data_IF_494731135652
#
_entry.id   IF_494731135652
#
_cell.length_a   1.000
_cell.length_b   1.000
_cell.length_c   1.000
_cell.angle_alpha   90.00
_cell.angle_beta   90.00
_cell.angle_gamma   90.00
#
_symmetry.space_group_name_H-M   'P 1'
#
loop_
_entity.id
_entity.type
_entity.pdbx_description
1 polymer ?
#
# COMPACT_ATOMS: atom_id res chain seq x y z
N UNK A 1 -18.29 -13.33 -7.14
CA UNK A 1 -17.30 -12.25 -7.70
C UNK A 1 -16.56 -12.43 -5.28
N UNK A 2 -15.25 -13.23 -5.24
CA UNK A 2 -15.17 -13.47 -4.17
C UNK A 2 -13.98 -14.73 -4.07
N UNK A 3 -13.06 -15.20 -3.59
CA UNK A 3 -12.41 -16.04 -3.42
C UNK A 3 -13.56 -17.12 -2.21
N UNK A 4 -13.07 -18.32 -3.15
CA UNK A 4 -14.13 -19.26 -2.29
C UNK A 4 -13.50 -19.20 -0.43
N UNK A 5 -14.56 -19.60 0.21
CA UNK A 5 -13.81 -19.87 1.64
C UNK A 5 -13.21 -18.03 2.27
N UNK A 6 -13.35 -17.39 1.44
CA UNK A 6 -12.61 -16.02 2.06
C UNK A 6 -14.22 -15.04 2.49
N UNK A 7 -13.24 -14.43 3.46
CA UNK A 7 -14.25 -13.16 4.15
C UNK A 7 -14.14 -11.58 3.40
N UNK A 8 -15.12 -11.52 3.52
CA UNK A 8 -15.08 -9.85 2.66
C UNK A 8 -14.90 -8.90 3.77
N UNK A 9 -14.97 -9.05 5.31
CA UNK A 9 -15.02 -8.65 6.19
C UNK A 9 -13.48 -8.41 6.95
N UNK A 10 -12.91 -9.78 6.63
CA UNK A 10 -11.35 -9.74 7.21
C UNK A 10 -10.82 -10.57 6.07
N UNK A 11 -10.21 -10.23 4.64
CA UNK A 11 -9.58 -11.00 3.98
C UNK A 11 -8.78 -11.55 4.02
N UNK A 12 -8.37 -12.66 3.85
CA UNK A 12 -6.29 -13.26 4.16
C UNK A 12 -5.72 -13.23 3.29
N UNK A 13 -6.14 -13.72 2.20
CA UNK A 13 -5.16 -13.94 0.80
C UNK A 13 -3.96 -12.67 0.33
N UNK A 14 -4.50 -11.20 1.10
CA UNK A 14 -3.69 -10.57 0.56
C UNK A 14 -2.21 -10.64 1.53
N UNK A 15 -2.65 -10.81 3.05
CA UNK A 15 -2.10 -11.10 3.83
C UNK A 15 -1.05 -12.24 3.91
N UNK A 16 -1.43 -13.34 3.67
CA UNK A 16 -1.07 -14.94 3.12
C UNK A 16 -0.12 -14.43 2.16
N UNK A 17 -0.16 -13.89 0.72
CA UNK A 17 0.53 -13.66 -0.52
C UNK A 17 2.06 -12.78 0.19
N UNK A 18 1.72 -11.90 1.10
CA UNK A 18 3.02 -10.99 1.51
C UNK A 18 3.32 -11.84 1.80
N UNK A 19 3.05 -12.60 3.36
CA UNK A 19 3.81 -13.48 3.97
C UNK A 19 4.85 -14.86 3.35
N UNK A 20 3.77 -15.44 1.97
CA UNK A 20 4.63 -16.26 1.50
C UNK A 20 6.08 -15.79 0.75
N UNK A 21 5.72 -14.01 0.43
CA UNK A 21 6.71 -13.62 -0.17
C UNK A 21 8.35 -12.87 1.07
N UNK A 22 8.04 -13.43 1.87
CA UNK A 22 8.95 -13.18 3.09
C UNK A 22 8.81 -12.09 3.76
N UNK A 23 7.79 -11.33 3.70
CA UNK A 23 7.64 -10.14 4.33
C UNK A 23 6.54 -10.31 6.02
N UNK A 24 6.03 -10.02 6.22
CA UNK A 24 5.11 -9.43 7.82
C UNK A 24 3.72 -8.44 7.55
N UNK A 25 2.96 -9.45 7.40
CA UNK A 25 1.18 -8.87 7.07
C UNK A 25 0.87 -8.25 8.48
N UNK A 26 0.63 -6.75 8.75
CA UNK A 26 0.28 -6.39 10.01
C UNK A 26 -1.55 -6.81 9.59
N UNK A 27 -1.46 -7.76 10.79
CA UNK A 27 -2.94 -8.54 10.95
C UNK A 27 -4.02 -7.73 11.63
N UNK A 28 -3.72 -6.54 12.34
CA UNK A 28 -4.32 -5.79 13.18
C UNK A 28 -4.70 -4.35 13.01
N UNK A 29 -5.18 -3.70 12.27
CA UNK A 29 -5.36 -2.70 11.88
C UNK A 29 -7.28 -2.37 11.72
N UNK A 30 -7.23 -0.74 11.83
CA UNK A 30 -8.75 -0.27 11.66
C UNK A 30 -9.30 -0.01 10.43
N UNK A 31 -8.27 0.01 9.24
CA UNK A 31 -8.23 0.42 8.16
C UNK A 31 -8.36 -0.79 7.30
N UNK A 32 -8.35 -1.98 7.41
CA UNK A 32 -7.59 -2.87 6.66
C UNK A 32 -9.11 -3.48 5.16
N UNK A 33 -10.28 -3.32 5.47
CA UNK A 33 -11.07 -3.44 4.17
C UNK A 33 -11.82 -1.88 3.96
N UNK A 34 -11.37 -0.82 3.84
CA UNK A 34 -11.35 0.10 3.81
C UNK A 34 -11.05 0.29 2.57
N UNK A 35 -12.01 1.66 1.60
CA UNK A 35 -11.94 2.11 0.11
C UNK A 35 -10.64 3.20 0.28
N UNK A 36 -10.11 2.99 -0.53
CA UNK A 36 -9.07 4.23 -0.55
C UNK A 36 -9.87 5.00 -1.46
N UNK A 37 -10.89 5.50 -1.82
CA UNK A 37 -11.68 6.21 -2.43
C UNK A 37 -11.30 7.18 -3.80
N UNK A 38 -10.34 6.35 -4.43
CA UNK A 38 -9.86 6.52 -5.43
C UNK A 38 -10.74 6.44 -6.76
N UNK A 39 -12.38 6.12 -6.85
CA UNK A 39 -13.26 6.47 -7.77
C UNK A 39 -13.81 8.16 -7.54
N UNK A 40 -13.38 8.49 -6.10
CA UNK A 40 -13.71 10.34 -5.76
C UNK A 40 -12.43 10.85 -5.96
N UNK A 41 -11.45 10.24 -6.30
CA UNK A 41 -10.17 11.34 -6.03
C UNK A 41 -10.47 12.62 -6.80
N UNK A 42 -11.03 12.86 -8.10
CA UNK A 42 -11.38 13.50 -9.02
C UNK A 42 -12.28 14.42 -8.34
N UNK A 43 -13.45 14.43 -8.43
CA UNK A 43 -14.86 14.87 -8.25
C UNK A 43 -14.94 15.30 -7.00
N UNK A 44 -14.24 14.37 -5.55
CA UNK A 44 -14.31 15.02 -4.39
C UNK A 44 -13.11 14.44 -3.71
N UNK A 45 -12.33 15.72 -3.87
CA UNK A 45 -10.65 15.06 -3.54
C UNK A 45 -10.28 15.10 -2.08
N UNK A 46 -11.42 15.80 -1.75
CA UNK A 46 -11.48 16.02 0.17
C UNK A 46 -11.95 15.18 0.55
N UNK A 47 -12.90 14.27 0.09
CA UNK A 47 -13.66 12.90 0.69
C UNK A 47 -12.67 12.15 0.55
N UNK A 48 -12.19 11.79 -0.66
CA UNK A 48 -10.38 10.80 -1.05
C UNK A 48 -10.12 10.86 -0.38
N UNK A 49 -9.06 12.21 -0.07
CA UNK A 49 -7.83 12.27 0.81
C UNK A 49 -8.09 12.16 2.42
N UNK A 50 -9.36 12.30 2.69
CA UNK A 50 -9.49 11.80 4.00
C UNK A 50 -9.73 10.28 4.17
N UNK A 51 -10.25 9.44 3.43
CA UNK A 51 -10.54 8.35 3.57
C UNK A 51 -8.83 7.64 3.69
N UNK A 52 -7.70 8.37 2.12
CA UNK A 52 -6.82 7.76 2.75
C UNK A 52 -5.70 7.85 3.26
N UNK A 53 -5.94 8.89 3.96
CA UNK A 53 -5.27 9.99 5.43
C UNK A 53 -5.36 8.60 6.62
N UNK A 54 -6.71 7.65 6.22
CA UNK A 54 -6.87 7.05 7.56
C UNK A 54 -6.08 5.89 7.48
N UNK A 55 -6.00 5.37 6.18
CA UNK A 55 -5.30 4.02 5.53
C UNK A 55 -3.56 4.30 6.19
N UNK A 56 -2.98 5.41 6.01
CA UNK A 56 -1.81 5.78 5.81
C UNK A 56 -1.66 5.91 7.28
N UNK A 57 -2.71 6.52 8.19
CA UNK A 57 -2.29 6.61 9.76
C UNK A 57 -2.42 5.67 10.14
N UNK A 58 -3.25 4.67 9.89
CA UNK A 58 -3.70 3.40 10.78
C UNK A 58 -1.90 1.99 10.40
N UNK A 59 -1.52 2.23 9.15
CA UNK A 59 -0.60 1.95 8.24
C UNK A 59 0.83 2.23 9.66
N UNK A 60 0.98 3.89 9.72
CA UNK A 60 2.44 4.33 10.35
C UNK A 60 2.47 3.77 11.83
N UNK A 61 0.68 3.67 12.79
CA UNK A 61 0.56 3.50 13.83
C UNK A 61 0.90 2.20 14.28
N UNK A 62 0.90 1.49 13.46
CA UNK A 62 1.12 -0.29 13.65
C UNK A 62 2.26 -0.47 13.18
N UNK A 63 3.20 0.22 12.72
CA UNK A 63 4.65 0.20 12.66
C UNK A 63 5.21 -0.22 11.13
N UNK A 64 4.18 0.06 9.83
CA UNK A 64 4.19 -0.93 8.45
C UNK A 64 5.44 0.01 8.14
N UNK A 65 6.26 -1.06 7.06
CA UNK A 65 7.42 -0.25 6.69
C UNK A 65 7.01 0.02 5.15
N UNK A 66 5.83 -0.19 4.85
CA UNK A 66 5.23 -0.27 3.44
C UNK A 66 3.69 -0.69 3.28
N UNK A 67 3.04 -0.18 2.52
CA UNK A 67 1.44 -1.04 2.39
C UNK A 67 1.72 -1.44 0.84
N UNK A 68 0.98 -2.63 0.72
CA UNK A 68 0.90 -3.11 -0.31
C UNK A 68 -0.67 -3.45 -0.64
N UNK A 69 -0.77 -2.85 -1.99
CA UNK A 69 -1.71 -2.88 -2.67
C UNK A 69 -2.70 -4.01 -3.67
N UNK A 70 -3.55 -4.32 -4.02
CA UNK A 70 -4.06 -5.22 -4.88
C UNK A 70 -4.90 -4.55 -6.18
N UNK A 71 -4.57 -2.93 -5.83
CA UNK A 71 -5.42 -2.49 -7.13
C UNK A 71 -4.69 -1.73 -7.34
N UNK A 72 -3.81 -1.33 -8.87
CA UNK A 72 -3.20 0.12 -9.39
C UNK A 72 -3.92 1.36 -8.91
N UNK A 73 -5.06 1.56 -8.84
CA UNK A 73 -5.46 2.85 -8.21
C UNK A 73 -5.71 2.78 -7.25
N UNK A 74 -5.67 2.19 -6.17
CA UNK A 74 -5.53 2.30 -4.47
C UNK A 74 -4.16 2.13 -4.56
N UNK A 75 -2.70 1.74 -5.23
CA UNK A 75 -1.81 1.99 -5.23
C UNK A 75 -1.84 3.77 -5.67
N UNK A 76 -1.96 4.26 -6.21
CA UNK A 76 -1.85 5.62 -7.22
C UNK A 76 -2.30 6.38 -6.35
N UNK A 77 -3.28 6.41 -5.55
CA UNK A 77 -4.29 7.42 -4.80
C UNK A 77 -3.53 7.22 -3.45
N UNK A 78 -3.17 5.83 -2.72
CA UNK A 78 -2.24 6.24 -1.52
C UNK A 78 -1.28 6.94 -1.45
N UNK A 79 -0.34 6.41 -2.89
CA UNK A 79 0.76 7.11 -2.85
C UNK A 79 1.14 8.77 -3.47
N UNK A 80 0.32 8.80 -4.45
CA UNK A 80 0.30 10.38 -4.80
C UNK A 80 0.31 11.41 -4.22
N UNK A 81 -0.74 11.02 -3.11
CA UNK A 81 -1.43 12.23 -2.48
C UNK A 81 -0.92 12.34 -0.94
N UNK A 82 -0.41 11.86 -0.83
CA UNK A 82 0.80 11.63 0.62
C UNK A 82 1.16 13.50 1.16
N UNK A 83 1.98 13.80 0.25
CA UNK A 83 2.05 15.64 0.46
C UNK A 83 1.22 16.70 0.40
N UNK A 84 -0.15 16.59 -0.41
CA UNK A 84 -1.44 16.88 -0.26
C UNK A 84 -2.45 16.64 1.26
N UNK A 85 -2.55 15.69 1.62
CA UNK A 85 -2.73 15.11 2.89
C UNK A 85 -1.57 15.83 3.91
N UNK A 86 -0.66 15.61 4.16
CA UNK A 86 0.63 15.93 5.13
C UNK A 86 0.47 17.69 5.27
N UNK A 87 0.11 18.25 3.72
CA UNK A 87 -0.24 19.67 3.71
C UNK A 87 -2.06 20.19 4.61
N UNK A 88 -2.91 19.13 4.59
CA UNK A 88 -4.23 19.62 4.83
C UNK A 88 -4.17 19.51 6.21
N UNK A 89 -3.61 18.24 6.68
CA UNK A 89 -3.64 17.89 7.97
C UNK A 89 -2.76 18.02 8.87
N UNK A 90 -1.98 18.56 8.56
CA UNK A 90 -0.36 18.97 9.39
C UNK A 90 0.63 17.49 9.80
N UNK A 91 0.09 16.71 8.80
CA UNK A 91 0.53 15.44 9.09
C UNK A 91 2.25 15.32 8.54
N UNK A 92 2.89 14.08 8.65
CA UNK A 92 4.80 14.18 8.03
C UNK A 92 4.67 12.64 7.80
N UNK A 93 3.50 11.81 6.54
CA UNK A 93 3.33 10.33 6.58
C UNK A 93 4.30 10.73 4.82
N UNK A 94 4.89 9.88 4.88
CA UNK A 94 5.90 9.25 3.78
C UNK A 94 6.40 7.41 4.25
N UNK A 95 5.31 7.06 3.69
CA UNK A 95 5.12 5.70 3.53
C UNK A 95 5.21 4.90 2.02
N UNK A 96 6.46 4.11 1.58
CA UNK A 96 5.92 3.58 0.49
C UNK A 96 5.09 3.07 -0.06
N UNK A 97 4.06 2.95 -1.14
CA UNK A 97 3.20 1.92 -1.59
C UNK A 97 3.51 1.57 -2.61
N UNK A 98 3.23 0.01 -2.65
CA UNK A 98 3.77 -0.80 -3.85
C UNK A 98 2.66 -2.02 -4.51
N UNK A 99 2.21 -2.23 -5.52
CA UNK A 99 1.55 -3.29 -5.95
C UNK A 99 2.07 -4.48 -5.87
N UNK A 100 1.07 -5.25 -5.29
CA UNK A 100 1.70 -6.65 -5.15
C UNK A 100 2.04 -7.20 -6.15
N UNK A 101 2.41 -7.22 -7.41
CA UNK A 101 3.51 -7.94 -8.44
C UNK A 101 4.85 -7.25 -8.40
N UNK A 102 4.99 -6.27 -7.85
CA UNK A 102 6.45 -5.64 -7.77
C UNK A 102 6.43 -6.18 -6.45
N UNK A 103 6.05 -5.99 -5.21
CA UNK A 103 6.62 -7.18 -4.25
C UNK A 103 7.59 -9.10 -4.47
N UNK A 104 6.15 -9.62 -5.68
CA UNK A 104 6.07 -10.46 -6.05
C UNK A 104 8.41 -10.37 -6.96
N UNK A 105 7.81 -9.49 -8.13
CA UNK A 105 9.18 -9.39 -8.54
C UNK A 105 10.24 -9.53 -7.65
N UNK A 106 10.11 -8.41 -6.83
CA UNK A 106 11.61 -8.70 -5.83
C UNK A 106 12.19 -10.08 -5.38
N UNK A 107 10.87 -10.71 -4.61
CA UNK A 107 10.91 -12.19 -3.60
C UNK A 107 11.23 -13.26 -5.13
N UNK A 108 11.12 -12.86 -6.12
CA UNK A 108 11.41 -13.74 -7.42
C UNK A 108 13.16 -13.55 -7.72
N UNK A 109 13.79 -12.62 -7.34
CA UNK A 109 15.01 -12.10 -7.50
C UNK A 109 15.09 -11.21 -8.81
N UNK A 110 14.31 -10.61 -9.22
CA UNK A 110 14.25 -9.49 -10.22
C UNK A 110 15.09 -8.59 -10.08
N UNK A 111 15.00 -7.56 -10.54
CA UNK A 111 16.50 -6.59 -10.89
C UNK A 111 15.31 -5.14 -10.29
N UNK A 112 15.70 -4.22 -9.86
CA UNK A 112 15.16 -3.05 -9.38
C UNK A 112 14.18 -2.38 -10.55
N UNK A 113 14.74 -2.66 -11.88
CA UNK A 113 14.53 -2.14 -13.53
C UNK A 113 13.25 -2.72 -13.57
N UNK A 114 13.41 -4.57 -13.44
CA UNK A 114 12.69 -5.48 -13.52
C UNK A 114 11.18 -5.33 -12.50
N UNK A 115 11.35 -4.97 -11.80
CA UNK A 115 10.47 -4.58 -10.88
C UNK A 115 9.70 -3.92 -10.57
N UNK A 116 9.82 -2.76 -10.88
CA UNK A 116 9.77 -1.41 -11.16
C UNK A 116 9.48 -0.62 -10.25
N UNK A 117 10.80 -0.87 -9.34
CA UNK A 117 11.16 0.42 -7.87
C UNK A 117 11.35 1.65 -8.58
N UNK A 118 11.59 1.67 -9.75
CA UNK A 118 11.94 2.77 -10.42
C UNK A 118 10.84 4.45 -10.59
N UNK A 119 9.49 3.28 -10.62
CA UNK A 119 7.99 3.67 -10.86
C UNK A 119 7.84 4.49 -9.58
N UNK A 120 8.00 4.05 -8.02
CA UNK A 120 7.55 4.25 -6.94
C UNK A 120 7.74 5.72 -6.61
N UNK A 121 6.59 6.16 -6.48
CA UNK A 121 6.93 7.55 -6.10
C UNK A 121 7.43 8.15 -4.87
N UNK A 122 7.10 7.20 -3.59
CA UNK A 122 7.75 6.68 -2.39
C UNK A 122 8.90 5.80 -2.53
N UNK A 123 10.09 5.94 -2.68
CA UNK A 123 11.23 5.12 -2.53
C UNK A 123 10.96 4.00 -1.07
N UNK A 124 11.01 2.44 -1.14
CA UNK A 124 10.84 1.57 -0.45
C UNK A 124 12.49 1.37 -0.10
N UNK A 125 12.79 1.91 1.01
CA UNK A 125 14.48 1.91 1.63
C UNK A 125 14.31 0.04 1.52
N UNK A 126 13.66 -1.07 2.19
CA UNK A 126 13.89 -2.22 2.16
C UNK A 126 13.62 -3.06 0.43
N UNK A 127 12.59 -2.83 -0.09
CA UNK A 127 12.81 -3.00 -1.36
C UNK A 127 14.03 -2.93 -2.35
N UNK A 128 14.79 -1.70 -2.10
CA UNK A 128 15.71 -1.38 -2.85
C UNK A 128 16.92 -2.08 -1.94
N UNK A 129 16.89 -1.97 -0.77
CA UNK A 129 18.34 -2.76 0.03
C UNK A 129 18.39 -4.36 -0.14
N UNK A 130 16.84 -5.25 -0.64
CA UNK A 130 16.62 -6.74 -0.98
C UNK A 130 17.56 -6.58 -2.31
N UNK A 131 16.61 -5.88 -3.58
CA UNK A 131 17.52 -6.52 -4.80
C UNK A 131 19.04 -5.81 -4.90
N UNK A 132 19.32 -4.79 -4.12
CA UNK A 132 20.90 -4.36 -4.00
C UNK A 132 21.98 -5.93 -3.36
N UNK A 133 21.20 -6.71 -2.89
CA UNK A 133 22.13 -8.04 -2.54
C UNK A 133 22.20 -8.83 -3.81
#
# INVERSE_FOLDING_TARGET
>A
FGIDGESFENPKYLDNMVEAMGAEACTTYEKKVSCCGGALAFSEPEKSQALVKGIIEAAYDNGADMIVTPCPVCQLNVEAYQDNINATYGTKFHIPVTYYSTLMAVAYGKSAKEAGLDGLMIQSKQLNDIVAK
#
